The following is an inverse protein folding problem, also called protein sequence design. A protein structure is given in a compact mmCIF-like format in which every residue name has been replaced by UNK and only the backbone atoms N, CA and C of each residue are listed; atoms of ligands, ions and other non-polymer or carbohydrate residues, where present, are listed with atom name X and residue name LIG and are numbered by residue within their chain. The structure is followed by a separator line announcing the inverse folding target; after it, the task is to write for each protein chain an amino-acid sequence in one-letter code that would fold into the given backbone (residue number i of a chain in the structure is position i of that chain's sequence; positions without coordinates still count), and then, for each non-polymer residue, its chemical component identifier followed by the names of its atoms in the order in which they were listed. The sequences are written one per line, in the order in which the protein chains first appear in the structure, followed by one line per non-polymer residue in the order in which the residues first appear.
data_IF_232982461883
#
_entry.id   IF_232982461883
#
_cell.length_a   1.000
_cell.length_b   1.000
_cell.length_c   1.000
_cell.angle_alpha   90.00
_cell.angle_beta   90.00
_cell.angle_gamma   90.00
#
_symmetry.space_group_name_H-M   'P 1'
#
loop_
_entity.id
_entity.type
_entity.pdbx_description
1 polymer ?
#
# COMPACT_ATOMS: atom_id res chain seq x y z
N UNK A 1 31.12 -32.83 -15.66
CA UNK A 1 29.33 -32.34 -15.22
C UNK A 1 29.12 -32.20 -13.74
N UNK A 2 29.05 -31.44 -13.08
CA UNK A 2 28.59 -32.01 -11.56
C UNK A 2 27.59 -32.14 -10.85
N UNK A 3 27.70 -33.24 -10.19
CA UNK A 3 26.98 -34.08 -9.32
C UNK A 3 25.75 -33.56 -9.33
N UNK A 4 25.56 -32.17 -9.08
CA UNK A 4 24.15 -31.40 -8.51
C UNK A 4 23.17 -31.93 -9.87
N UNK A 5 23.82 -32.03 -11.47
CA UNK A 5 22.78 -32.11 -12.12
C UNK A 5 22.40 -34.16 -12.05
N UNK A 6 22.85 -34.49 -11.68
CA UNK A 6 22.39 -36.44 -11.48
C UNK A 6 21.69 -36.41 -10.16
N UNK A 7 21.58 -35.63 -9.05
CA UNK A 7 20.78 -35.70 -7.97
C UNK A 7 19.24 -35.33 -8.46
N UNK A 8 18.98 -33.65 -9.26
CA UNK A 8 18.02 -33.76 -9.78
C UNK A 8 17.45 -34.47 -10.75
N UNK A 9 17.87 -35.27 -11.26
CA UNK A 9 17.52 -36.44 -12.55
C UNK A 9 16.64 -37.98 -11.62
N UNK A 10 17.69 -38.00 -10.58
CA UNK A 10 16.86 -38.87 -9.31
C UNK A 10 15.47 -38.62 -8.93
N UNK A 11 15.23 -37.05 -8.21
CA UNK A 11 14.51 -37.04 -7.78
C UNK A 11 13.25 -36.81 -8.92
N UNK A 12 13.36 -36.80 -9.93
CA UNK A 12 12.10 -36.17 -11.02
C UNK A 12 11.76 -37.69 -11.73
N UNK A 13 12.82 -38.86 -11.32
CA UNK A 13 11.84 -40.16 -11.79
C UNK A 13 11.54 -40.85 -10.32
N UNK A 14 11.51 -40.52 -9.35
CA UNK A 14 11.28 -40.61 -8.42
C UNK A 14 9.50 -40.21 -8.32
N UNK A 15 9.22 -39.01 -8.27
CA UNK A 15 8.03 -38.33 -8.32
C UNK A 15 6.87 -38.99 -9.18
N UNK A 16 7.26 -39.44 -10.52
CA UNK A 16 6.10 -40.01 -11.40
C UNK A 16 6.24 -41.60 -11.21
N UNK A 17 6.90 -42.03 -10.49
CA UNK A 17 6.57 -43.67 -10.03
C UNK A 17 5.71 -43.47 -8.64
N UNK A 18 5.54 -42.79 -7.99
CA UNK A 18 4.54 -42.47 -7.03
C UNK A 18 3.34 -42.10 -7.63
N UNK A 19 3.27 -41.17 -8.61
CA UNK A 19 2.02 -40.91 -8.99
C UNK A 19 1.13 -42.12 -9.91
N UNK A 20 2.12 -42.61 -10.22
CA UNK A 20 1.09 -44.13 -10.89
C UNK A 20 0.58 -45.11 -10.13
N UNK A 21 1.04 -45.09 -8.90
CA UNK A 21 1.11 -46.56 -7.91
C UNK A 21 -0.35 -46.18 -7.26
N UNK A 22 -0.51 -44.50 -7.24
CA UNK A 22 -1.86 -44.38 -6.43
C UNK A 22 -2.99 -44.20 -7.40
N UNK A 23 -3.05 -44.00 -8.37
CA UNK A 23 -4.37 -44.35 -9.34
C UNK A 23 -4.97 -45.52 -9.56
N UNK A 24 -4.63 -47.09 -9.22
CA UNK A 24 -4.64 -48.22 -9.09
C UNK A 24 -5.86 -48.78 -8.24
N UNK A 25 -5.57 -47.99 -6.68
CA UNK A 25 -6.46 -48.51 -5.95
C UNK A 25 -7.62 -47.96 -5.18
N UNK A 26 -8.23 -47.14 -6.26
CA UNK A 26 -9.65 -46.89 -5.54
C UNK A 26 -10.98 -47.52 -6.71
N UNK A 27 -10.61 -48.82 -6.75
CA UNK A 27 -11.72 -49.34 -7.41
C UNK A 27 -11.82 -50.77 -6.52
N UNK A 28 -12.24 -50.85 -5.61
CA UNK A 28 -13.04 -51.58 -5.03
C UNK A 28 -13.28 -51.51 -3.06
N UNK A 29 -14.44 -51.20 -2.90
CA UNK A 29 -15.38 -51.48 -1.46
C UNK A 29 -16.66 -50.46 -1.54
N UNK A 30 -17.56 -50.86 -1.39
CA UNK A 30 -18.57 -50.15 -0.88
C UNK A 30 -18.52 -50.93 1.14
N UNK A 31 -18.88 -49.47 1.24
CA UNK A 31 -19.10 -49.48 2.28
C UNK A 31 -20.05 -48.46 2.98
N UNK A 32 -21.46 -48.65 3.45
CA UNK A 32 -22.33 -48.06 3.79
C UNK A 32 -22.16 -47.00 5.01
N UNK A 33 -22.06 -45.42 4.92
CA UNK A 33 -21.86 -44.46 5.82
C UNK A 33 -22.85 -43.25 5.74
N UNK A 34 -24.28 -43.42 6.90
CA UNK A 34 -25.17 -42.78 6.81
C UNK A 34 -25.25 -41.10 7.18
N UNK A 35 -23.80 -40.93 7.37
CA UNK A 35 -23.79 -39.35 7.86
C UNK A 35 -23.07 -38.24 6.88
N UNK A 36 -23.26 -38.72 5.31
CA UNK A 36 -23.11 -37.58 4.45
C UNK A 36 -24.55 -36.74 4.05
N UNK A 37 -25.85 -36.40 4.00
CA UNK A 37 -26.75 -35.97 3.56
C UNK A 37 -27.08 -34.50 4.19
N UNK A 38 -26.31 -34.08 5.46
CA UNK A 38 -27.06 -33.16 6.11
C UNK A 38 -25.33 -32.00 5.57
N UNK A 39 -24.33 -32.59 5.56
CA UNK A 39 -23.33 -31.64 4.57
C UNK A 39 -23.23 -31.08 3.68
N UNK A 40 -24.31 -32.10 2.61
CA UNK A 40 -24.51 -31.89 1.26
C UNK A 40 -25.46 -31.31 0.63
N UNK A 41 -25.95 -31.30 1.84
CA UNK A 41 -27.17 -30.08 1.85
C UNK A 41 -26.79 -29.10 2.20
N UNK A 42 -25.91 -28.13 2.85
CA UNK A 42 -25.16 -27.17 3.27
C UNK A 42 -25.01 -26.56 2.06
N UNK A 43 -24.01 -27.63 1.07
CA UNK A 43 -23.01 -27.28 0.76
C UNK A 43 -24.00 -26.82 -1.29
N UNK A 44 -24.99 -28.08 -0.85
CA UNK A 44 -25.66 -27.28 -2.29
C UNK A 44 -26.68 -25.92 -1.82
N UNK A 45 -26.70 -25.37 -0.71
CA UNK A 45 -27.01 -23.75 -0.16
C UNK A 45 -26.39 -22.81 -0.33
N UNK A 46 -25.20 -23.49 -0.96
CA UNK A 46 -23.42 -22.46 -1.54
C UNK A 46 -23.05 -22.62 -3.16
N UNK A 47 -23.92 -23.30 -3.64
CA UNK A 47 -23.60 -23.49 -4.92
C UNK A 47 -24.13 -22.64 -6.22
N UNK A 48 -23.87 -21.94 -6.89
CA UNK A 48 -24.37 -21.40 -8.39
C UNK A 48 -25.54 -22.27 -8.44
N UNK A 49 -26.79 -21.96 -9.09
CA UNK A 49 -27.71 -23.09 -9.58
C UNK A 49 -27.18 -22.55 -11.03
N UNK A 50 -27.07 -24.10 -11.91
CA UNK A 50 -27.23 -23.51 -13.55
C UNK A 50 -28.86 -23.13 -13.67
N UNK A 51 -28.98 -21.57 -14.33
CA UNK A 51 -30.21 -21.25 -14.89
C UNK A 51 -30.06 -21.33 -15.90
N UNK A 52 -31.35 -21.63 -16.15
CA UNK A 52 -32.07 -21.74 -18.41
C UNK A 52 -32.77 -20.85 -18.40
N UNK A 53 -32.13 -19.77 -19.34
CA UNK A 53 -32.96 -18.78 -19.56
C UNK A 53 -34.56 -18.66 -19.07
N UNK A 54 -34.82 -17.40 -18.48
CA UNK A 54 -36.25 -16.49 -18.30
C UNK A 54 -35.01 -14.73 -17.83
N UNK A 55 -35.97 -14.14 -18.44
CA UNK A 55 -35.84 -12.63 -18.43
C UNK A 55 -35.79 -12.00 -17.26
N UNK A 56 -34.76 -11.27 -16.26
CA UNK A 56 -35.01 -10.89 -15.00
C UNK A 56 -33.74 -9.93 -14.65
N UNK A 57 -33.91 -8.84 -15.21
CA UNK A 57 -32.84 -7.81 -14.96
C UNK A 57 -32.18 -7.75 -13.89
N UNK A 58 -31.98 -7.96 -13.18
CA UNK A 58 -31.38 -8.16 -11.72
C UNK A 58 -30.41 -8.68 -11.30
N UNK A 59 -28.99 -9.18 -11.92
CA UNK A 59 -27.67 -9.72 -11.19
C UNK A 59 -26.43 -8.78 -11.13
N UNK A 60 -26.83 -7.71 -12.00
CA UNK A 60 -25.57 -6.79 -12.42
C UNK A 60 -25.38 -5.42 -11.20
N UNK A 61 -26.69 -4.73 -10.87
CA UNK A 61 -26.62 -3.88 -9.46
C UNK A 61 -26.55 -4.51 -8.47
N UNK A 62 -26.90 -5.34 -7.82
CA UNK A 62 -26.12 -6.08 -6.76
C UNK A 62 -24.82 -5.86 -6.05
N UNK A 63 -23.99 -6.59 -7.59
CA UNK A 63 -22.36 -7.14 -7.43
C UNK A 63 -21.93 -5.50 -7.64
N UNK A 64 -22.29 -4.39 -7.91
CA UNK A 64 -21.76 -3.03 -8.27
C UNK A 64 -21.89 -2.03 -6.86
N UNK A 65 -23.15 -2.02 -6.38
CA UNK A 65 -23.65 -1.70 -5.43
C UNK A 65 -22.58 -2.19 -4.21
N UNK A 66 -22.65 -3.58 -3.96
CA UNK A 66 -21.51 -4.15 -3.24
C UNK A 66 -20.31 -3.56 -3.60
N UNK A 67 -19.52 -3.74 -4.35
CA UNK A 67 -18.24 -3.06 -5.11
C UNK A 67 -18.08 -1.42 -4.43
N UNK A 68 -19.05 -0.46 -4.89
CA UNK A 68 -18.89 1.00 -4.55
C UNK A 68 -18.64 1.24 -3.07
N UNK A 69 -19.86 0.17 -2.21
CA UNK A 69 -19.95 0.13 -0.89
C UNK A 69 -18.67 0.04 0.20
N UNK A 70 -18.20 -1.08 -0.79
CA UNK A 70 -16.95 -2.24 0.37
C UNK A 70 -15.61 -1.27 0.01
N UNK A 71 -15.63 -0.42 -1.47
CA UNK A 71 -14.68 0.26 -1.64
C UNK A 71 -14.18 1.43 -0.82
N UNK A 72 -15.28 1.72 -0.71
CA UNK A 72 -15.72 3.24 0.00
C UNK A 72 -15.04 3.24 1.54
N UNK A 73 -15.98 1.89 1.94
CA UNK A 73 -15.79 1.71 3.44
C UNK A 73 -14.04 0.94 3.81
N UNK A 74 -13.63 0.39 3.14
CA UNK A 74 -12.09 0.09 3.12
C UNK A 74 -11.52 1.14 2.89
N UNK A 75 -11.76 2.42 1.88
CA UNK A 75 -10.87 3.39 1.88
C UNK A 75 -10.69 4.49 3.24
N UNK A 76 -12.02 4.64 3.61
CA UNK A 76 -12.38 4.88 4.88
C UNK A 76 -11.27 4.54 5.66
N UNK A 77 -11.43 3.17 5.99
CA UNK A 77 -10.77 3.20 7.26
C UNK A 77 -9.02 2.61 6.70
N UNK A 78 -8.76 3.15 5.71
CA UNK A 78 -7.49 3.21 5.31
C UNK A 78 -6.58 4.48 5.90
N UNK A 79 -7.81 5.31 5.18
CA UNK A 79 -7.21 6.65 5.50
C UNK A 79 -7.50 7.28 6.96
N UNK A 80 -8.29 7.01 7.42
CA UNK A 80 -8.90 7.04 9.02
C UNK A 80 -7.74 6.35 9.95
N UNK A 81 -6.80 5.32 9.80
CA UNK A 81 -5.27 4.80 9.88
C UNK A 81 -4.74 6.41 10.48
N UNK A 82 -4.81 7.47 9.71
CA UNK A 82 -3.95 8.14 9.61
C UNK A 82 -4.13 8.97 11.64
N UNK A 83 -5.05 8.78 11.73
CA UNK A 83 -5.77 9.21 13.21
C UNK A 83 -5.34 8.18 14.34
N UNK A 84 -5.38 6.84 14.01
CA UNK A 84 -4.59 5.88 14.99
C UNK A 84 -3.53 6.51 15.91
N UNK A 85 -2.43 7.20 15.45
CA UNK A 85 -1.63 7.55 16.05
C UNK A 85 -1.97 8.61 17.41
N UNK A 86 -3.02 9.21 17.12
CA UNK A 86 -3.75 9.91 18.24
C UNK A 86 -3.79 9.11 19.71
N UNK A 87 -4.61 7.51 19.15
CA UNK A 87 -4.94 6.88 20.16
C UNK A 87 -3.34 6.37 21.05
N UNK A 88 -2.55 6.09 20.17
CA UNK A 88 -1.43 5.56 20.86
C UNK A 88 -0.54 6.41 21.47
N UNK A 89 -0.60 7.35 20.95
CA UNK A 89 0.24 8.80 22.12
C UNK A 89 -0.35 9.55 23.13
N UNK A 90 0.27 8.85 24.49
CA UNK A 90 -0.40 9.62 25.53
C UNK A 90 -0.17 11.53 25.97
N UNK A 91 -1.69 12.26 25.99
CA UNK A 91 -1.01 13.43 25.85
C UNK A 91 0.19 14.08 26.41
N UNK A 92 0.70 13.44 27.17
CA UNK A 92 2.40 13.87 27.52
C UNK A 92 3.21 13.67 26.75
N UNK A 93 2.90 12.69 25.91
CA UNK A 93 4.46 12.06 25.00
C UNK A 93 4.53 12.83 23.64
N UNK A 94 3.41 13.76 23.53
CA UNK A 94 3.89 14.33 22.16
C UNK A 94 4.53 15.68 22.29
N UNK A 95 5.08 15.77 23.65
CA UNK A 95 5.96 16.73 23.85
C UNK A 95 7.14 15.76 23.46
N UNK A 96 7.25 14.77 24.02
CA UNK A 96 8.89 13.90 24.52
C UNK A 96 9.27 13.19 23.24
N UNK A 97 8.18 12.93 21.98
CA UNK A 97 9.05 12.93 21.00
C UNK A 97 9.46 13.82 20.02
N UNK A 98 9.31 15.55 20.42
CA UNK A 98 10.12 16.73 20.05
C UNK A 98 11.25 16.93 20.44
N UNK A 99 11.70 16.61 21.44
CA UNK A 99 13.10 16.31 21.85
C UNK A 99 14.07 15.05 22.47
N UNK A 100 13.19 13.72 22.68
CA UNK A 100 13.97 12.29 22.75
C UNK A 100 14.27 11.66 21.93
N UNK A 101 15.99 11.83 21.73
CA UNK A 101 16.50 10.92 20.54
C UNK A 101 16.22 9.65 20.64
N UNK A 102 15.51 8.80 21.59
CA UNK A 102 14.83 8.02 20.91
C UNK A 102 13.43 7.36 20.71
N UNK A 103 12.86 8.42 20.39
CA UNK A 103 11.40 8.56 19.78
C UNK A 103 12.08 8.80 17.93
N UNK A 104 13.13 9.97 17.69
CA UNK A 104 13.40 9.42 16.42
C UNK A 104 13.94 8.26 16.21
N UNK A 105 14.60 7.76 17.08
CA UNK A 105 14.67 6.00 16.53
C UNK A 105 13.97 5.54 16.20
N UNK A 106 13.15 5.13 17.38
CA UNK A 106 11.57 4.43 17.38
C UNK A 106 10.94 4.52 15.66
N UNK A 107 11.16 5.84 15.55
CA UNK A 107 10.27 6.66 14.17
C UNK A 107 10.79 6.20 12.81
N UNK A 108 12.03 6.09 12.78
CA UNK A 108 13.15 5.47 11.68
C UNK A 108 12.88 4.00 11.69
N UNK A 109 12.42 3.21 12.24
CA UNK A 109 12.52 1.50 12.44
C UNK A 109 11.25 1.76 12.04
N UNK A 110 10.25 2.18 12.26
CA UNK A 110 8.81 1.50 11.80
C UNK A 110 8.69 2.43 10.51
N UNK A 111 9.28 3.63 10.03
CA UNK A 111 9.26 3.75 8.57
C UNK A 111 10.12 2.94 7.93
N UNK A 112 10.81 2.45 8.44
CA UNK A 112 11.68 1.55 7.74
C UNK A 112 11.22 -0.20 7.53
N UNK A 113 9.83 -0.56 8.35
CA UNK A 113 9.19 -1.27 8.38
C UNK A 113 7.83 -1.02 7.48
N UNK A 114 7.29 0.28 7.46
CA UNK A 114 6.40 0.43 6.15
C UNK A 114 7.06 0.68 4.86
N UNK A 115 8.39 0.88 4.64
CA UNK A 115 9.19 1.00 2.99
C UNK A 115 8.94 -0.47 2.79
N UNK A 116 9.59 -1.57 3.96
CA UNK A 116 9.46 -2.88 3.41
C UNK A 116 8.13 -3.48 3.37
N UNK A 117 7.33 -2.99 4.05
CA UNK A 117 5.68 -3.17 3.77
C UNK A 117 5.35 -2.71 2.31
N UNK A 118 5.57 -1.68 2.01
CA UNK A 118 5.37 -1.21 0.98
C UNK A 118 5.53 -1.54 -0.44
N UNK A 119 7.13 -1.82 -0.58
CA UNK A 119 7.95 -2.83 -1.62
C UNK A 119 7.11 -4.43 -1.11
N UNK A 120 6.80 -5.11 -0.30
CA UNK A 120 6.20 -6.71 -0.24
C UNK A 120 4.49 -6.35 -0.94
N UNK A 121 4.03 -4.94 -0.76
CA UNK A 121 2.64 -5.02 -1.04
C UNK A 121 2.77 -5.07 -2.97
N UNK A 122 3.54 -3.99 -3.36
CA UNK A 122 3.89 -3.75 -4.83
C UNK A 122 4.31 -5.30 -5.41
N UNK A 123 5.54 -6.12 -5.05
CA UNK A 123 6.29 -6.93 -5.94
C UNK A 123 5.49 -7.95 -5.30
N UNK A 124 4.63 -8.52 -4.07
CA UNK A 124 4.20 -9.76 -3.79
C UNK A 124 2.90 -10.10 -3.54
N UNK A 125 2.23 -8.60 -4.52
CA UNK A 125 0.69 -8.56 -4.39
C UNK A 125 0.05 -7.51 -5.07
N UNK A 126 0.26 -6.81 -5.50
CA UNK A 126 -0.24 -5.56 -6.89
C UNK A 126 0.37 -6.36 -7.81
N UNK A 127 1.33 -6.19 -7.93
CA UNK A 127 2.11 -6.51 -9.69
C UNK A 127 1.72 -8.08 -10.27
N UNK A 128 1.80 -9.13 -8.72
CA UNK A 128 1.34 -10.09 -9.51
C UNK A 128 -0.18 -9.99 -9.95
N UNK A 129 -1.26 -9.46 -9.30
CA UNK A 129 -2.28 -9.13 -9.64
C UNK A 129 -2.89 -8.75 -10.91
N UNK A 130 -2.08 -7.63 -10.86
CA UNK A 130 -1.99 -6.90 -12.35
C UNK A 130 -1.14 -7.56 -13.56
N UNK A 131 -0.70 -8.39 -13.35
CA UNK A 131 0.09 -9.61 -14.28
C UNK A 131 -1.22 -10.55 -14.89
N UNK A 132 -1.73 -11.05 -13.96
CA UNK A 132 -2.92 -11.70 -13.25
C UNK A 132 -3.84 -11.50 -14.63
N UNK A 133 -4.28 -9.94 -14.69
CA UNK A 133 -5.42 -9.54 -15.33
C UNK A 133 -4.80 -9.04 -16.38
N UNK A 134 -3.90 -8.67 -16.92
CA UNK A 134 -3.50 -8.17 -18.24
C UNK A 134 -3.28 -9.22 -19.35
N UNK A 135 -2.36 -10.48 -18.78
CA UNK A 135 -2.73 -11.70 -19.25
C UNK A 135 -3.68 -11.61 -20.48
N UNK A 136 -4.81 -12.39 -19.62
CA UNK A 136 -6.31 -12.93 -19.79
C UNK A 136 -6.87 -12.02 -20.91
N UNK A 137 -6.50 -10.54 -21.50
CA UNK A 137 -6.46 -9.56 -22.24
C UNK A 137 -5.77 -9.45 -23.18
N UNK A 138 -4.29 -9.79 -23.13
CA UNK A 138 -3.44 -9.38 -24.44
C UNK A 138 -3.47 -10.84 -25.20
N UNK A 139 -2.57 -10.61 -26.41
CA UNK A 139 -2.67 -11.01 -27.77
C UNK A 139 -1.64 -12.29 -27.61
N UNK A 140 -0.72 -11.58 -26.54
CA UNK A 140 0.79 -12.26 -26.77
C UNK A 140 1.21 -12.05 -25.25
N UNK A 141 1.59 -12.86 -24.42
CA UNK A 141 2.47 -13.03 -22.68
C UNK A 141 3.58 -11.41 -23.08
N UNK A 142 4.14 -11.59 -24.08
CA UNK A 142 4.75 -10.34 -24.35
C UNK A 142 4.33 -8.95 -24.32
N UNK A 143 3.24 -8.51 -25.03
CA UNK A 143 2.56 -7.36 -24.77
C UNK A 143 1.92 -6.97 -23.37
N UNK A 144 1.57 -8.32 -22.89
CA UNK A 144 1.36 -8.45 -21.28
C UNK A 144 2.33 -7.22 -20.44
N UNK A 145 3.40 -7.94 -20.69
CA UNK A 145 4.79 -7.22 -19.88
C UNK A 145 5.05 -6.00 -19.95
N UNK A 146 4.99 -6.01 -21.43
CA UNK A 146 5.19 -4.03 -21.74
C UNK A 146 3.92 -3.44 -21.38
N UNK A 147 2.85 -3.79 -21.06
CA UNK A 147 2.08 -2.78 -21.34
C UNK A 147 2.13 -2.98 -19.34
N UNK A 148 1.98 -3.89 -18.87
CA UNK A 148 2.28 -3.68 -17.31
C UNK A 148 3.60 -2.72 -16.85
N UNK A 149 4.74 -3.07 -17.27
CA UNK A 149 5.42 -2.14 -17.46
C UNK A 149 5.93 -0.51 -17.48
N UNK A 150 4.98 -0.38 -18.87
CA UNK A 150 4.75 0.83 -19.07
C UNK A 150 3.64 1.53 -18.31
N UNK A 151 2.87 1.04 -17.78
CA UNK A 151 1.95 1.55 -16.43
C UNK A 151 2.56 1.56 -15.50
N UNK A 152 3.44 0.90 -14.79
CA UNK A 152 4.21 0.86 -13.66
C UNK A 152 5.22 2.38 -13.77
N UNK A 153 5.95 2.58 -15.03
CA UNK A 153 6.58 3.17 -15.33
C UNK A 153 5.60 4.52 -15.58
N UNK A 154 4.81 4.71 -16.10
CA UNK A 154 3.68 5.65 -15.77
C UNK A 154 3.58 6.06 -14.18
N UNK A 155 3.04 5.64 -13.32
CA UNK A 155 3.01 5.45 -12.27
C UNK A 155 3.84 6.41 -11.62
N UNK A 156 5.18 5.83 -11.90
CA UNK A 156 6.23 6.37 -11.42
C UNK A 156 6.39 8.00 -11.53
N UNK A 157 6.48 8.19 -13.19
CA UNK A 157 6.64 9.12 -13.73
C UNK A 157 5.68 10.08 -13.08
N UNK A 158 4.18 10.23 -13.23
CA UNK A 158 3.72 10.96 -12.53
C UNK A 158 3.71 11.10 -11.00
N UNK A 159 4.09 10.37 -10.22
CA UNK A 159 4.51 10.80 -9.04
C UNK A 159 5.50 11.71 -8.65
N UNK A 160 6.79 11.41 -9.80
CA UNK A 160 7.88 11.98 -9.50
C UNK A 160 7.86 13.76 -9.88
N UNK A 161 6.59 13.96 -11.43
CA UNK A 161 5.97 15.16 -11.51
C UNK A 161 5.21 15.83 -10.48
N UNK A 162 4.85 15.20 -9.90
CA UNK A 162 3.47 15.30 -8.97
C UNK A 162 4.33 16.33 -7.92
N UNK A 163 5.51 15.08 -7.18
CA UNK A 163 6.77 15.72 -5.76
C UNK A 163 7.10 17.24 -6.51
N UNK A 164 7.83 17.14 -7.95
CA UNK A 164 8.52 18.12 -8.83
C UNK A 164 7.65 19.40 -8.50
N UNK A 165 6.36 19.37 -8.85
CA UNK A 165 5.54 20.39 -9.20
C UNK A 165 4.80 21.00 -8.03
N UNK A 166 5.07 20.10 -6.49
CA UNK A 166 4.83 20.89 -5.80
C UNK A 166 5.74 20.63 -4.74
N UNK A 167 6.95 20.28 -5.10
CA UNK A 167 8.22 20.88 -4.30
C UNK A 167 8.68 22.35 -5.15
N UNK A 168 8.51 22.55 -6.07
CA UNK A 168 8.75 23.90 -6.75
C UNK A 168 7.58 25.04 -6.60
N UNK A 169 6.67 24.40 -6.04
CA UNK A 169 5.25 25.15 -5.74
C UNK A 169 5.20 25.80 -3.99
N UNK A 170 6.21 25.01 -3.23
CA UNK A 170 6.79 25.38 -1.75
C UNK A 170 6.78 26.72 -1.88
N UNK A 171 6.57 27.52 -0.80
CA UNK A 171 7.27 29.38 -0.65
C UNK A 171 8.89 28.98 -0.72
N UNK A 172 9.65 29.05 -1.39
CA UNK A 172 10.68 28.98 -1.82
C UNK A 172 11.42 29.97 -0.29
N UNK A 173 11.03 29.76 0.78
CA UNK A 173 12.07 30.33 2.28
C UNK A 173 13.88 30.59 1.69
N UNK A 174 13.71 31.90 0.64
CA UNK A 174 14.79 32.23 0.30
C UNK A 174 15.58 32.47 1.66
N UNK A 175 16.40 31.49 2.30
CA UNK A 175 17.81 31.50 2.97
C UNK A 175 17.98 32.52 2.01
N UNK A 176 18.06 33.90 2.71
CA UNK A 176 18.66 34.97 2.60
C UNK A 176 19.87 34.50 3.65
N UNK A 177 20.82 33.90 3.84
CA UNK A 177 22.06 33.49 4.98
C UNK A 177 22.29 35.34 4.86
N UNK A 178 21.55 36.10 5.41
CA UNK A 178 22.27 37.52 5.99
C UNK A 178 23.60 36.93 6.59
N UNK A 179 25.11 37.52 5.93
CA UNK A 179 26.43 37.35 6.50
C UNK A 179 26.11 38.47 7.41
N UNK A 180 26.28 37.89 8.86
CA UNK A 180 26.71 38.47 9.88
C UNK A 180 26.95 39.55 9.66
N UNK A 181 26.36 40.55 9.60
CA UNK A 181 26.12 42.22 9.30
C UNK A 181 26.68 42.72 11.18
N UNK A 182 27.89 42.08 11.93
CA UNK A 182 27.98 42.57 12.86
C UNK A 182 27.75 44.27 12.70
N UNK A 183 26.51 44.99 13.48
CA UNK A 183 26.21 45.97 13.70
C UNK A 183 27.11 46.50 14.79
N UNK A 184 27.83 47.40 14.74
CA UNK A 184 28.71 48.02 15.91
C UNK A 184 28.13 48.43 17.21
N UNK A 185 27.17 48.41 17.16
CA UNK A 185 25.92 48.88 18.62
C UNK A 185 25.56 48.01 19.01
N UNK A 186 25.60 46.72 19.47
CA UNK A 186 25.48 45.02 20.34
C UNK A 186 23.80 44.55 20.91
N UNK A 187 23.30 45.33 19.91
CA UNK A 187 21.94 45.08 20.09
C UNK A 187 21.77 44.11 18.75
N UNK A 188 21.48 42.78 19.31
CA UNK A 188 20.83 41.74 18.37
C UNK A 188 19.16 41.47 18.08
N UNK A 189 19.00 41.86 16.86
CA UNK A 189 17.61 41.83 16.20
C UNK A 189 17.15 40.46 16.20
N UNK A 190 15.88 40.20 17.07
CA UNK A 190 15.50 38.60 16.84
C UNK A 190 14.55 38.05 15.58
N UNK A 191 15.79 38.47 14.71
CA UNK A 191 14.97 37.47 12.90
C UNK A 191 15.22 36.09 13.23
N UNK A 192 15.80 35.62 13.78
CA UNK A 192 16.29 33.95 13.66
C UNK A 192 14.84 33.28 13.45
N UNK A 193 13.78 33.45 14.47
CA UNK A 193 13.01 32.58 15.38
C UNK A 193 11.93 32.68 14.22
N UNK A 194 11.45 34.03 13.80
CA UNK A 194 10.29 34.06 13.03
C UNK A 194 10.05 32.57 11.55
N UNK A 195 11.57 33.08 10.89
CA UNK A 195 11.68 32.43 9.61
C UNK A 195 12.26 30.96 10.03
N UNK A 196 12.92 30.54 11.15
CA UNK A 196 12.62 29.13 11.94
C UNK A 196 11.11 28.48 11.85
N UNK A 197 10.62 29.28 12.31
CA UNK A 197 8.86 28.97 12.88
C UNK A 197 8.42 28.77 11.51
N UNK A 198 8.46 29.84 10.42
CA UNK A 198 7.95 29.66 8.88
C UNK A 198 8.69 28.46 8.24
N UNK A 199 9.71 27.95 8.28
CA UNK A 199 9.87 26.96 7.37
C UNK A 199 9.79 25.30 8.34
N UNK A 200 9.19 25.21 9.75
CA UNK A 200 8.87 24.43 10.14
C UNK A 200 7.81 23.98 9.81
N UNK A 201 6.94 25.49 9.72
CA UNK A 201 5.89 25.12 8.98
C UNK A 201 5.74 24.93 7.62
N UNK A 202 6.14 24.74 6.80
CA UNK A 202 5.69 24.66 5.51
C UNK A 202 6.39 23.26 5.50
N UNK A 203 6.99 22.59 6.14
CA UNK A 203 7.61 21.19 5.98
C UNK A 203 5.99 20.53 6.62
N UNK A 204 5.35 20.75 7.55
CA UNK A 204 4.46 20.06 8.10
C UNK A 204 3.20 20.08 6.87
N UNK A 205 3.24 21.31 6.07
CA UNK A 205 2.01 21.20 4.67
C UNK A 205 2.35 20.42 3.87
N UNK A 206 3.72 20.34 3.13
CA UNK A 206 4.36 19.26 2.65
C UNK A 206 3.94 17.81 2.74
N UNK A 207 4.15 17.65 3.88
CA UNK A 207 3.92 16.25 4.91
C UNK A 207 2.71 15.94 4.57
N UNK A 208 1.58 16.70 5.09
CA UNK A 208 0.07 16.53 4.57
C UNK A 208 -0.25 16.56 2.90
N UNK A 209 0.54 17.27 2.23
CA UNK A 209 -0.03 17.40 1.05
C UNK A 209 0.63 15.58 0.12
N UNK A 210 1.65 15.23 0.56
CA UNK A 210 2.37 13.78 0.41
C UNK A 210 1.66 12.81 0.98
N UNK A 211 1.16 12.87 2.27
CA UNK A 211 0.51 12.03 2.67
C UNK A 211 -1.28 11.68 1.72
N UNK A 212 -1.79 13.07 1.63
CA UNK A 212 -2.57 13.61 0.87
C UNK A 212 -2.79 12.30 -0.83
N UNK A 213 -1.66 12.72 -1.14
CA UNK A 213 -1.03 11.89 -2.28
C UNK A 213 -1.03 10.19 -2.33
N UNK A 214 -0.69 10.26 -1.17
CA UNK A 214 -0.36 8.59 -0.97
C UNK A 214 -2.11 7.74 -0.41
N UNK A 215 -2.86 8.67 0.14
CA UNK A 215 -4.59 7.98 0.62
C UNK A 215 -5.09 8.10 -0.67
N UNK A 216 -4.74 8.51 -1.79
CA UNK A 216 -5.27 9.30 -3.61
C UNK A 216 -5.45 7.49 -3.64
N UNK A 217 -3.77 7.51 -3.64
CA UNK A 217 -3.26 6.05 -4.25
C UNK A 217 -4.12 4.67 -3.64
N UNK A 218 -3.94 4.49 -2.27
CA UNK A 218 -4.40 3.53 -1.62
C UNK A 218 -5.49 3.58 -1.70
N UNK A 219 -6.53 4.36 -2.14
CA UNK A 219 -8.26 4.71 -2.87
C UNK A 219 -8.35 4.18 -3.68
N UNK A 220 -7.36 4.44 -4.99
CA UNK A 220 -7.25 3.82 -5.96
C UNK A 220 -6.89 2.39 -6.11
N UNK A 221 -6.10 1.57 -5.29
CA UNK A 221 -5.66 0.57 -4.89
C UNK A 221 -6.70 -0.68 -4.86
N UNK A 222 -7.20 0.02 -3.66
CA UNK A 222 -8.81 -0.72 -2.67
C UNK A 222 -9.69 -0.96 -3.95
N UNK A 223 -9.89 0.33 -4.55
CA UNK A 223 -11.53 -0.03 -5.25
C UNK A 223 -11.12 -0.59 -6.57
N UNK A 224 -9.80 -0.70 -7.03
CA UNK A 224 -9.63 -1.21 -8.31
C UNK A 224 -9.28 -3.16 -7.81
N UNK A 225 -9.37 -3.23 -6.54
CA UNK A 225 -8.73 -4.50 -5.91
C UNK A 225 -10.47 -5.04 -5.84
N UNK A 226 -11.26 -4.15 -4.90
CA UNK A 226 -12.73 -4.57 -5.26
C UNK A 226 -13.06 -5.16 -6.27
N UNK A 227 -12.94 -4.13 -7.54
CA UNK A 227 -13.34 -4.05 -9.07
C UNK A 227 -13.16 -5.91 -9.08
N UNK A 228 -12.02 -6.37 -8.83
CA UNK A 228 -11.42 -7.46 -8.80
C UNK A 228 -12.49 -8.80 -8.50
N UNK A 229 -12.78 -8.68 -7.08
CA UNK A 229 -13.66 -9.16 -6.17
C UNK A 229 -13.32 -8.77 -4.46
N UNK A 230 -14.27 -9.62 -3.94
CA UNK A 230 -14.51 -8.54 -2.49
C UNK A 230 -13.03 -9.56 -1.87
N UNK A 231 -12.75 -10.84 -2.24
CA UNK A 231 -11.91 -11.54 -1.35
C UNK A 231 -9.98 -10.22 -1.77
N UNK A 232 -10.41 -10.43 -2.88
CA UNK A 232 -8.83 -9.55 -3.30
C UNK A 232 -8.97 -7.92 -2.66
N UNK A 233 -9.95 -7.74 -2.61
CA UNK A 233 -10.08 -5.97 -2.14
C UNK A 233 -9.80 -5.67 -0.53
N UNK A 234 -10.42 -7.37 0.43
CA UNK A 234 -10.00 -7.47 1.46
C UNK A 234 -8.67 -7.61 1.84
N UNK A 235 -7.89 -8.60 0.95
CA UNK A 235 -6.19 -8.39 1.27
C UNK A 235 -5.43 -7.09 0.86
N UNK A 236 -6.03 -6.60 -0.26
CA UNK A 236 -5.29 -5.07 -0.41
C UNK A 236 -5.52 -4.22 0.71
N UNK A 237 -6.44 -4.00 1.36
CA UNK A 237 -7.31 -3.14 2.12
C UNK A 237 -6.20 -3.34 3.30
N UNK A 238 -6.32 -4.66 3.48
CA UNK A 238 -5.60 -5.56 5.42
C UNK A 238 -3.60 -5.18 4.57
N UNK A 239 -3.02 -5.11 3.58
CA UNK A 239 -1.89 -5.02 3.14
C UNK A 239 -1.24 -3.37 2.77
N UNK A 240 -2.53 -2.67 2.72
CA UNK A 240 -1.99 -1.28 2.80
C UNK A 240 -1.92 -0.99 4.36
N UNK A 241 -2.79 -1.02 4.59
CA UNK A 241 -3.06 -1.04 6.68
C UNK A 241 -1.85 -1.34 6.96
N UNK A 242 -1.43 -2.22 7.15
CA UNK A 242 0.15 -2.88 7.41
C UNK A 242 1.42 -1.89 7.04
N UNK A 243 1.31 -1.49 5.93
CA UNK A 243 2.44 -0.22 5.58
C UNK A 243 1.70 0.95 5.99
N UNK A 244 0.87 1.74 6.06
CA UNK A 244 0.41 2.90 6.33
C UNK A 244 0.67 3.10 8.23
N UNK A 245 -0.15 2.50 8.43
CA UNK A 245 0.08 2.74 10.20
C UNK A 245 1.21 2.74 10.56
N UNK A 246 2.24 2.60 10.53
CA UNK A 246 3.77 2.58 10.65
C UNK A 246 4.07 3.88 10.41
N UNK A 247 3.84 3.95 8.79
CA UNK A 247 3.79 5.42 7.66
C UNK A 247 3.71 6.47 8.30
N UNK A 248 1.90 6.21 9.11
CA UNK A 248 0.87 7.62 9.80
C UNK A 248 1.25 7.73 10.72
N UNK A 249 1.95 7.18 11.57
CA UNK A 249 2.88 7.28 12.79
C UNK A 249 3.99 8.41 12.58
N UNK A 250 4.75 8.17 11.81
CA UNK A 250 5.61 9.49 11.10
C UNK A 250 5.06 10.72 10.80
N UNK A 251 3.97 10.57 9.85
CA UNK A 251 3.69 11.82 9.41
C UNK A 251 3.14 12.45 10.87
N UNK A 252 2.22 11.85 11.78
CA UNK A 252 1.41 12.58 12.68
C UNK A 252 2.63 13.07 13.71
N UNK A 253 4.24 12.29 13.94
CA UNK A 253 5.24 13.53 14.21
C UNK A 253 5.78 14.29 13.61
N UNK A 254 5.62 14.54 12.62
CA UNK A 254 6.14 15.42 11.22
C UNK A 254 5.14 16.44 11.70
N UNK A 255 3.69 16.35 11.83
CA UNK A 255 2.90 17.61 11.89
C UNK A 255 3.16 18.16 13.40
N UNK A 256 3.19 17.49 14.40
CA UNK A 256 3.50 17.47 15.50
C UNK A 256 4.76 18.80 15.89
N UNK A 257 6.00 18.48 15.09
CA UNK A 257 7.23 19.15 15.05
C UNK A 257 6.85 20.21 14.24
N UNK A 258 5.95 20.14 13.13
CA UNK A 258 5.61 21.23 12.65
C UNK A 258 4.70 22.56 13.14
N UNK A 259 4.53 22.30 14.26
CA UNK A 259 3.80 23.10 14.91
C UNK A 259 1.96 22.89 15.49
N UNK A 260 2.00 21.87 14.65
CA UNK A 260 0.54 21.68 14.70
C UNK A 260 0.10 20.87 15.94
N UNK A 261 -0.82 21.32 16.94
CA UNK A 261 -1.63 20.39 18.28
C UNK A 261 -2.00 19.07 17.64
N UNK A 262 -2.30 18.37 18.56
CA UNK A 262 -2.81 17.33 18.32
C UNK A 262 -4.24 16.76 17.88
N UNK A 263 -4.97 17.60 17.32
CA UNK A 263 -6.16 17.52 17.06
C UNK A 263 -6.65 18.81 16.02
N UNK A 264 -5.32 19.63 15.37
CA UNK A 264 -4.91 19.96 14.20
C UNK A 264 -4.14 18.76 13.05
N UNK A 265 -3.62 18.18 14.05
CA UNK A 265 -2.73 17.20 12.92
C UNK A 265 -3.88 16.29 12.75
N UNK A 266 -5.02 15.27 13.43
CA UNK A 266 -5.89 14.66 13.62
C UNK A 266 -6.70 15.09 12.39
N UNK A 267 -7.27 16.38 12.19
CA UNK A 267 -8.38 16.67 11.32
C UNK A 267 -7.34 17.01 9.84
N UNK A 268 -6.25 17.17 10.07
CA UNK A 268 -5.51 17.53 8.85
C UNK A 268 -5.00 15.93 8.52
N UNK A 269 -5.34 15.19 9.04
CA UNK A 269 -5.17 13.39 8.44
C UNK A 269 -6.93 13.00 8.52
N UNK A 270 -7.43 13.68 9.01
CA UNK A 270 -9.03 13.32 8.28
C UNK A 270 -9.47 13.46 7.08
N UNK A 271 -9.02 15.18 6.73
CA UNK A 271 -8.88 15.99 5.34
C UNK A 271 -7.60 14.86 4.35
N UNK A 272 -7.07 14.44 4.75
CA UNK A 272 -6.05 13.62 4.01
C UNK A 272 -6.97 12.10 3.16
N UNK A 273 -7.92 11.55 4.33
CA UNK A 273 -8.66 10.38 4.63
C UNK A 273 -10.02 10.84 2.99
N UNK A 274 -10.24 11.99 3.13
CA UNK A 274 -10.73 12.33 2.12
C UNK A 274 -10.64 12.40 0.61
N UNK A 275 -9.66 12.37 0.28
CA UNK A 275 -8.97 12.20 -0.69
C UNK A 275 -8.09 10.87 -0.86
N UNK A 276 -8.53 10.16 -0.23
CA UNK A 276 -8.09 8.85 -0.37
C UNK A 276 -9.62 8.23 -0.81
N UNK A 277 -10.48 8.34 -0.13
CA UNK A 277 -11.98 8.08 -0.89
C UNK A 277 -12.31 8.81 -1.81
N UNK A 278 -11.55 10.02 -2.58
CA UNK A 278 -11.77 10.72 -4.24
C UNK A 278 -11.25 10.25 -4.79
N UNK A 279 -9.80 9.16 -4.68
CA UNK A 279 -9.34 7.73 -5.48
C UNK A 279 -10.16 6.70 -5.26
N UNK A 280 -10.63 6.33 -4.45
CA UNK A 280 -11.47 5.02 -4.61
C UNK A 280 -12.63 5.58 -5.49
N UNK A 281 -13.31 6.80 -5.46
CA UNK A 281 -14.55 7.23 -6.40
C UNK A 281 -13.84 7.39 -7.49
N UNK A 282 -12.49 7.73 -8.19
CA UNK A 282 -11.92 7.42 -9.46
C UNK A 282 -11.92 6.13 -9.91
N UNK A 283 -11.07 5.31 -9.47
CA UNK A 283 -11.12 4.16 -9.95
C UNK A 283 -12.50 3.83 -10.03
N UNK A 284 -13.75 3.49 -9.43
CA UNK A 284 -15.51 3.08 -9.49
C UNK A 284 -15.76 3.51 -11.06
N UNK A 285 -15.68 5.20 -10.94
CA UNK A 285 -15.84 5.71 -12.15
C UNK A 285 -15.26 5.90 -13.43
N UNK A 286 -13.99 5.29 -13.36
CA UNK A 286 -13.05 5.06 -14.62
C UNK A 286 -13.93 3.77 -15.31
N UNK A 287 -13.80 2.80 -14.20
CA UNK A 287 -14.63 1.60 -14.76
C UNK A 287 -16.16 1.48 -14.76
N UNK A 288 -16.96 2.54 -14.01
CA UNK A 288 -18.33 2.75 -14.90
C UNK A 288 -18.61 3.21 -16.10
N UNK A 289 -17.46 4.14 -16.54
CA UNK A 289 -17.35 4.89 -17.70
C UNK A 289 -16.94 4.10 -18.98
N UNK A 290 -16.24 2.75 -18.33
CA UNK A 290 -15.45 1.87 -19.09
C UNK A 290 -16.66 0.89 -19.85
N UNK A 291 -18.01 1.15 -19.98
CA UNK A 291 -18.51 0.15 -20.70
C UNK A 291 -18.51 0.26 -22.19
N UNK A 292 -17.37 0.60 -22.79
CA UNK A 292 -16.58 0.15 -24.22
C UNK A 292 -14.89 -0.43 -24.18
N UNK A 293 -15.24 -1.46 -23.66
CA UNK A 293 -14.02 -2.57 -24.17
C UNK A 293 -12.49 -1.91 -23.37
N UNK A 294 -12.14 -1.17 -22.67
CA UNK A 294 -11.03 -0.47 -21.84
C UNK A 294 -11.12 -1.34 -21.24
N UNK A 295 -10.56 -2.04 -19.92
CA UNK A 295 -10.24 -3.10 -18.50
C UNK A 295 -9.87 -1.85 -17.59
N UNK A 296 -10.18 -1.82 -16.56
CA UNK A 296 -9.83 -1.26 -15.48
C UNK A 296 -8.18 -1.74 -14.64
N UNK A 297 -7.49 -2.67 -15.89
CA UNK A 297 -6.59 -3.47 -15.63
C UNK A 297 -5.26 -2.11 -15.36
N UNK A 298 -5.28 -1.17 -15.69
CA UNK A 298 -4.25 -0.36 -15.79
C UNK A 298 -3.79 0.36 -13.84
N UNK A 299 -4.81 0.17 -13.65
CA UNK A 299 -4.72 1.25 -12.31
C UNK A 299 -4.38 0.65 -11.66
N UNK A 300 -4.40 -0.98 -11.18
CA UNK A 300 -3.34 -1.27 -10.17
C UNK A 300 -1.82 -1.53 -10.60
N UNK A 301 -1.23 -1.56 -12.13
CA UNK A 301 0.42 -1.47 -12.35
C UNK A 301 0.32 0.09 -12.34
N UNK A 302 -0.45 1.05 -12.65
CA UNK A 302 -0.26 2.05 -12.40
C UNK A 302 -0.01 2.80 -10.98
N UNK A 303 -0.71 2.38 -9.97
CA UNK A 303 -0.65 2.08 -8.53
C UNK A 303 0.63 1.53 -7.86
N UNK A 304 1.45 0.70 -8.16
CA UNK A 304 2.27 0.08 -7.87
C UNK A 304 3.60 0.78 -8.62
N UNK A 305 3.54 1.59 -9.37
CA UNK A 305 4.26 2.52 -9.75
C UNK A 305 4.37 3.78 -8.91
N UNK A 306 3.00 4.12 -8.64
CA UNK A 306 3.42 5.02 -7.20
C UNK A 306 3.90 4.96 -6.01
N UNK A 307 3.14 3.79 -5.35
CA UNK A 307 3.87 3.22 -4.46
C UNK A 307 5.27 2.80 -3.99
N UNK A 308 6.04 2.26 -5.37
CA UNK A 308 7.36 1.77 -5.93
C UNK A 308 8.34 3.56 -5.41
N UNK A 309 7.33 4.58 -5.93
CA UNK A 309 8.00 6.04 -6.04
C UNK A 309 8.17 6.49 -4.55
N UNK A 310 6.77 6.44 -3.71
CA UNK A 310 6.51 6.91 -2.17
C UNK A 310 7.74 5.60 -1.43
N UNK A 311 7.79 4.51 -1.76
CA UNK A 311 8.67 3.85 -1.06
C UNK A 311 10.38 4.60 -1.20
N UNK A 312 10.52 4.44 -2.78
CA UNK A 312 12.61 4.50 -3.17
C UNK A 312 12.47 5.95 -3.03
N UNK A 313 11.57 7.02 -2.98
CA UNK A 313 12.33 8.39 -3.75
C UNK A 313 11.77 9.11 -2.49
N UNK A 314 10.54 9.07 -2.03
CA UNK A 314 10.60 10.31 -0.70
C UNK A 314 10.61 9.54 0.90
N UNK A 315 10.62 7.88 0.82
CA UNK A 315 11.07 7.39 2.41
C UNK A 315 12.50 7.08 2.92
N UNK A 316 13.05 6.37 1.59
CA UNK A 316 13.92 5.22 1.64
C UNK A 316 15.40 6.23 1.82
N UNK A 317 15.11 7.28 0.86
CA UNK A 317 16.56 8.34 1.23
C UNK A 317 16.87 8.92 2.38
N UNK A 318 15.79 9.05 3.45
CA UNK A 318 16.04 9.28 4.65
C UNK A 318 16.58 8.33 5.36
N UNK A 319 16.22 6.76 5.63
CA UNK A 319 16.46 6.09 6.39
C UNK A 319 18.43 5.72 5.87
N UNK A 320 18.53 5.78 4.18
CA UNK A 320 19.73 5.84 4.21
C UNK A 320 21.07 6.88 4.79
N UNK A 321 20.49 7.69 4.90
CA UNK A 321 21.25 8.89 5.88
C UNK A 321 21.54 8.52 7.26
N UNK A 322 21.19 7.36 7.95
CA UNK A 322 21.82 6.88 9.22
C UNK A 322 23.53 6.51 9.23
N UNK A 323 24.06 7.03 10.14
CA UNK A 323 25.81 7.02 10.31
C UNK A 323 26.10 5.77 11.09
N UNK A 324 25.36 5.48 12.01
CA UNK A 324 25.08 4.35 12.84
C UNK A 324 25.26 2.89 12.14
N UNK A 325 26.06 2.24 12.12
CA UNK A 325 26.14 1.37 11.37
C UNK A 325 25.02 -0.17 12.45
N UNK A 326 25.43 -0.01 13.56
CA UNK A 326 24.28 -0.76 14.44
C UNK A 326 22.52 -0.48 14.16
N UNK A 327 22.58 1.01 14.15
CA UNK A 327 21.20 1.31 13.89
C UNK A 327 20.67 0.93 12.43
N UNK A 328 21.52 1.44 11.27
CA UNK A 328 21.25 0.81 9.87
C UNK A 328 21.00 -0.62 9.73
N UNK A 329 21.64 -1.56 11.02
CA UNK A 329 21.46 -3.01 10.68
C UNK A 329 19.67 -2.99 11.12
N UNK A 330 19.62 -2.46 12.49
CA UNK A 330 18.46 -2.47 12.63
C UNK A 330 17.02 -1.84 11.73
N UNK A 331 17.91 -1.01 10.62
CA UNK A 331 16.82 -0.53 9.92
C UNK A 331 17.03 -1.22 8.70
N UNK A 332 17.16 -1.83 8.46
CA UNK A 332 17.31 -2.89 7.01
C UNK A 332 16.45 -4.82 7.61
N UNK A 333 16.95 -4.93 8.93
CA UNK A 333 16.28 -5.84 9.48
C UNK A 333 14.62 -5.59 9.85
N UNK A 334 14.41 -4.21 9.95
CA UNK A 334 13.09 -3.84 10.23
C UNK A 334 12.17 -3.70 8.28
N UNK A 335 13.18 -3.30 7.23
CA UNK A 335 12.35 -3.79 5.76
C UNK A 335 12.65 -5.00 5.38
N UNK A 336 13.20 -5.52 5.84
CA UNK A 336 13.21 -7.45 5.56
C UNK A 336 11.70 -7.96 6.46
N UNK A 337 11.36 -7.60 7.73
CA UNK A 337 10.38 -7.97 8.09
C UNK A 337 9.32 -7.67 7.91
N UNK A 338 8.98 -6.03 7.19
CA UNK A 338 7.86 -5.62 6.73
C UNK A 338 7.79 -6.60 5.21
N UNK A 339 8.90 -6.78 4.68
CA UNK A 339 8.45 -7.93 3.29
C UNK A 339 8.05 -8.87 4.01
N UNK A 340 8.95 -9.47 4.95
CA UNK A 340 8.15 -10.72 5.22
C UNK A 340 6.86 -10.93 5.77
N UNK A 341 6.44 -10.36 6.41
CA UNK A 341 4.95 -9.33 6.56
C UNK A 341 4.05 -10.28 5.67
N UNK A 342 4.27 -9.26 4.65
CA UNK A 342 3.70 -9.28 3.43
C UNK A 342 3.72 -10.37 2.74
N UNK A 343 4.92 -11.30 2.90
CA UNK A 343 4.99 -12.35 2.38
C UNK A 343 4.05 -13.19 2.58
N UNK A 344 4.40 -13.32 4.27
CA UNK A 344 3.17 -14.74 4.96
C UNK A 344 1.79 -13.93 4.84
N UNK A 345 1.18 -12.68 4.80
CA UNK A 345 -0.07 -12.09 4.56
C UNK A 345 -0.75 -13.02 3.15
N UNK A 346 0.23 -12.27 1.99
CA UNK A 346 -0.25 -13.23 0.55
C UNK A 346 -0.34 -14.75 0.79
N UNK A 347 0.48 -15.30 1.22
CA UNK A 347 0.64 -17.05 1.58
C UNK A 347 -0.71 -17.83 2.39
N UNK A 348 -1.04 -16.63 3.54
CA UNK A 348 -2.23 -17.00 4.35
C UNK A 348 -3.70 -16.68 3.27
N UNK A 349 -3.72 -15.59 2.70
CA UNK A 349 -4.86 -15.18 2.37
C UNK A 349 -5.18 -15.75 0.91
N UNK A 350 -3.92 -16.00 -0.06
CA UNK A 350 -4.37 -16.93 -0.86
C UNK A 350 -5.00 -18.12 -1.25
#
# INVERSE_FOLDING_TARGET
MPLAAQLLRLGVVAAASVGNALCDHERSSNVSFVEGTLLLRVWQLWSPASEHSSSVRAPSDVRTYQTWVFSIVAACVVGLSGVFPLLLVPVDTGVNLKHNRNGCRTLKLLLSFAVGGLLGDVFLHLLPEAWGRLQRGAESPAQAHLTLGLWVLLGVFTFIILELVFSATGPHVEQTFSHSDVNQNGLAKPVSTLQNFKAIHVTGYLNLMANGIDNFTHGLAVAASFLVGVKMGMVTTLAILIHEIPHEVGDFAILLKSGFNRWDAARAQVLTAAVGVAGAVTALSADSLEDMDTSTSWILPFTSGGFLNIALVSVLPDLLKEEDPWESSKQLGCVCSGIAVMAAMQAFLE
#
